data_IF_433595397781
#
_entry.id   IF_433595397781
#
_cell.length_a   1.000
_cell.length_b   1.000
_cell.length_c   1.000
_cell.angle_alpha   90.00
_cell.angle_beta   90.00
_cell.angle_gamma   90.00
#
_symmetry.space_group_name_H-M   'P 1'
#
loop_
_entity.id
_entity.type
_entity.pdbx_description
1 polymer ?
#
# COMPACT_ATOMS: atom_id res chain seq x y z
N UNK A 1 5.80 0.63 10.60
CA UNK A 1 6.12 -0.97 10.52
C UNK A 1 7.17 -1.08 9.46
N UNK A 2 7.80 -1.73 9.49
CA UNK A 2 8.85 -2.69 9.09
C UNK A 2 7.98 -3.73 8.17
N UNK A 3 7.89 -4.00 6.58
CA UNK A 3 7.21 -4.70 6.26
C UNK A 3 8.01 -5.97 5.87
N UNK A 4 7.33 -6.91 5.46
CA UNK A 4 8.62 -8.52 5.15
C UNK A 4 8.89 -7.96 3.71
N UNK A 5 9.59 -8.64 2.99
CA UNK A 5 10.06 -7.95 1.42
C UNK A 5 9.36 -8.42 0.86
N UNK A 6 8.87 -9.53 0.97
CA UNK A 6 8.15 -9.89 -0.20
C UNK A 6 6.72 -9.56 0.14
N UNK A 7 5.79 -9.20 1.19
CA UNK A 7 4.97 -7.62 1.50
C UNK A 7 5.48 -6.52 0.63
N UNK A 8 6.25 -6.42 1.14
CA UNK A 8 6.88 -5.09 0.07
C UNK A 8 7.03 -4.99 -1.38
N UNK A 9 7.40 -5.93 -1.91
CA UNK A 9 7.68 -6.21 -3.34
C UNK A 9 6.32 -6.39 -3.64
N UNK A 10 5.21 -7.32 -3.21
CA UNK A 10 3.92 -7.17 -3.80
C UNK A 10 3.38 -5.92 -3.67
N UNK A 11 3.27 -5.23 -2.73
CA UNK A 11 3.07 -3.35 -2.05
C UNK A 11 2.87 -3.13 -3.59
N UNK A 12 4.64 -2.65 -3.82
CA UNK A 12 5.03 -2.22 -5.42
C UNK A 12 4.57 -2.62 -6.37
N UNK A 13 5.18 -4.03 -6.42
CA UNK A 13 4.40 -4.46 -8.39
C UNK A 13 3.19 -4.25 -8.24
N UNK A 14 2.08 -4.45 -7.23
CA UNK A 14 0.61 -3.95 -7.34
C UNK A 14 0.48 -2.45 -7.65
N UNK A 15 0.93 -1.60 -7.08
CA UNK A 15 0.52 0.02 -7.52
C UNK A 15 1.11 -0.01 -9.02
N UNK A 16 2.36 -0.67 -9.34
CA UNK A 16 2.68 -0.37 -10.77
C UNK A 16 2.08 -0.94 -11.84
N UNK A 17 1.19 -1.73 -10.93
CA UNK A 17 0.36 -2.56 -12.31
C UNK A 17 -1.27 -2.05 -12.51
N UNK A 18 -1.66 -1.48 -11.57
CA UNK A 18 -2.78 -0.51 -11.17
C UNK A 18 -2.54 0.53 -12.45
N UNK A 19 -1.48 1.19 -11.67
CA UNK A 19 -0.80 2.33 -13.02
C UNK A 19 -1.34 2.32 -14.33
N UNK A 20 -1.16 0.98 -15.16
CA UNK A 20 -1.45 0.33 -16.09
C UNK A 20 -3.07 0.42 -16.52
N UNK A 21 -3.76 -0.15 -15.30
CA UNK A 21 -4.79 0.03 -15.59
C UNK A 21 -6.04 1.39 -15.00
N UNK A 22 -5.32 2.55 -14.80
CA UNK A 22 -5.77 3.59 -14.81
C UNK A 22 -5.83 3.89 -13.21
N UNK A 23 -5.82 2.79 -12.48
CA UNK A 23 -5.59 3.39 -10.97
C UNK A 23 -4.45 4.19 -10.55
N UNK A 24 -4.87 4.82 -9.77
CA UNK A 24 -3.43 5.77 -8.98
C UNK A 24 -2.59 5.01 -7.90
N UNK A 25 -1.33 4.88 -8.16
CA UNK A 25 -0.64 4.03 -7.67
C UNK A 25 -0.32 3.91 -6.21
N UNK A 26 -0.69 4.91 -5.73
CA UNK A 26 -0.90 5.05 -4.38
C UNK A 26 -2.55 3.99 -3.97
N UNK A 27 -3.28 4.21 -4.34
CA UNK A 27 -4.38 3.63 -4.16
C UNK A 27 -4.63 2.14 -4.40
N UNK A 28 -3.24 1.99 -5.46
CA UNK A 28 -3.46 0.35 -5.75
C UNK A 28 -2.42 0.13 -4.30
N UNK A 29 -1.04 0.52 -3.92
CA UNK A 29 -0.55 0.15 -2.64
C UNK A 29 -1.39 0.23 -1.91
N UNK A 30 -2.41 1.04 -1.34
CA UNK A 30 -3.24 1.09 -0.07
C UNK A 30 -4.24 0.29 -0.30
N UNK A 31 -4.54 -0.56 -1.12
CA UNK A 31 -5.45 -1.76 -1.73
C UNK A 31 -4.60 -2.82 -1.27
N UNK A 32 -3.42 -3.39 -1.77
CA UNK A 32 -2.53 -4.39 -2.04
C UNK A 32 -2.45 -4.36 -0.06
N UNK A 33 -1.67 -3.14 0.32
CA UNK A 33 -1.32 -3.45 1.71
C UNK A 33 -2.87 -4.01 2.63
N UNK A 34 -3.61 -3.88 2.57
CA UNK A 34 -4.73 -3.79 3.11
C UNK A 34 -5.26 -5.40 3.11
N UNK A 35 -5.48 -5.85 1.44
CA UNK A 35 -5.35 -6.83 1.19
C UNK A 35 -4.52 -8.17 1.73
N UNK A 36 -3.62 -7.96 1.94
CA UNK A 36 -2.01 -9.04 3.24
C UNK A 36 -2.39 -8.59 3.99
N UNK A 37 -3.05 -7.77 5.15
CA UNK A 37 -3.05 -7.50 6.35
C UNK A 37 -4.00 -7.76 7.34
N UNK A 38 -3.56 -8.26 8.17
CA UNK A 38 -4.42 -9.92 9.06
C UNK A 38 -5.56 -8.89 9.97
N UNK A 39 -5.01 -7.63 10.01
CA UNK A 39 -6.43 -7.27 10.34
C UNK A 39 -6.34 -5.66 10.40
N UNK A 40 -7.34 -4.66 10.61
CA UNK A 40 -7.63 -3.25 9.91
C UNK A 40 -6.73 -2.44 10.37
N UNK A 41 -5.93 -1.78 9.11
CA UNK A 41 -5.30 -0.74 9.48
C UNK A 41 -5.99 1.09 9.73
N UNK A 42 -5.25 1.60 10.99
CA UNK A 42 -5.53 2.78 10.56
C UNK A 42 -4.83 3.85 9.79
N UNK A 43 -5.40 5.02 9.26
CA UNK A 43 -4.48 5.81 8.17
C UNK A 43 -3.20 6.02 8.64
N UNK A 44 -2.84 6.34 10.06
CA UNK A 44 -1.27 6.31 10.19
C UNK A 44 -0.56 5.22 10.50
N UNK A 45 -1.17 3.95 10.32
CA UNK A 45 -0.22 2.88 9.73
C UNK A 45 -0.19 2.78 8.70
N UNK A 46 -1.26 2.78 7.60
CA UNK A 46 -0.52 3.05 6.14
C UNK A 46 0.22 4.34 5.80
N UNK A 47 0.54 5.36 6.46
CA UNK A 47 1.07 6.49 6.23
C UNK A 47 2.73 5.34 6.58
N UNK A 48 2.97 5.10 7.16
CA UNK A 48 4.25 4.35 8.47
C UNK A 48 4.69 3.28 7.48
N UNK A 49 3.56 2.55 7.49
CA UNK A 49 4.21 1.33 6.18
C UNK A 49 3.78 1.57 4.71
N UNK A 50 3.91 2.61 4.43
CA UNK A 50 4.18 3.03 2.71
C UNK A 50 4.89 4.04 2.84
N UNK A 51 5.36 4.88 3.54
CA UNK A 51 5.96 6.30 3.60
C UNK A 51 5.42 7.37 2.55
N UNK A 52 4.21 7.36 2.84
CA UNK A 52 3.40 8.60 2.14
C UNK A 52 2.63 9.63 3.20
N UNK A 53 2.40 10.89 2.25
CA UNK A 53 1.72 11.66 3.34
C UNK A 53 0.33 11.44 4.04
N UNK A 54 -0.56 11.80 5.03
CA UNK A 54 -1.57 11.33 5.81
C UNK A 54 -2.92 11.94 5.02
N UNK A 55 -2.41 13.01 4.02
CA UNK A 55 -3.77 13.59 2.87
C UNK A 55 -4.03 12.50 2.16
N UNK A 56 -2.81 11.56 1.71
CA UNK A 56 -2.83 10.59 0.55
C UNK A 56 -3.15 9.22 0.89
N UNK A 57 -3.58 8.89 2.09
CA UNK A 57 -4.18 8.17 2.58
C UNK A 57 -5.82 8.16 2.42
#
# INVERSE_FOLDING_TARGET
MKLPAMVQAFVLHFGEMGSRWGINRTVGQIYALLFVSPRPLCADEIVEALGISRSNV
#
